data_IF_288210924566
#
_entry.id   IF_288210924566
#
_cell.length_a   1.000
_cell.length_b   1.000
_cell.length_c   1.000
_cell.angle_alpha   90.00
_cell.angle_beta   90.00
_cell.angle_gamma   90.00
#
_symmetry.space_group_name_H-M   'P 1'
#
loop_
_entity.id
_entity.type
_entity.pdbx_description
1 polymer ?
#
# COMPACT_ATOMS: atom_id res chain seq x y z
N UNK A 1 69.95 -44.88 40.81
CA UNK A 1 68.48 -44.18 40.95
C UNK A 1 68.56 -42.32 41.16
N UNK A 2 67.97 -41.75 40.54
CA UNK A 2 66.68 -41.72 39.66
C UNK A 2 66.24 -40.57 40.58
N UNK A 3 67.06 -39.59 40.16
CA UNK A 3 66.15 -37.96 40.33
C UNK A 3 65.24 -37.60 39.26
N UNK A 4 63.93 -37.82 40.02
CA UNK A 4 62.56 -36.56 39.08
C UNK A 4 62.70 -35.31 39.14
N UNK A 5 62.95 -35.08 38.14
CA UNK A 5 62.70 -33.78 37.39
C UNK A 5 61.22 -33.22 37.12
N UNK A 6 60.53 -32.52 38.21
CA UNK A 6 59.05 -32.33 37.75
C UNK A 6 59.48 -30.72 36.53
N UNK A 7 59.29 -30.69 35.68
CA UNK A 7 59.18 -29.95 34.62
C UNK A 7 57.23 -28.90 34.93
N UNK A 8 57.58 -27.77 35.40
CA UNK A 8 56.50 -26.75 35.51
C UNK A 8 56.50 -26.28 34.29
N UNK A 9 55.08 -26.30 33.36
CA UNK A 9 54.97 -25.80 32.74
C UNK A 9 54.14 -24.35 32.73
N UNK A 10 55.05 -23.16 32.58
CA UNK A 10 54.28 -21.66 32.72
C UNK A 10 53.94 -21.43 31.26
N UNK A 11 51.97 -21.23 31.74
CA UNK A 11 50.91 -20.72 30.87
C UNK A 11 51.14 -19.18 30.85
N UNK A 12 51.43 -18.60 30.25
CA UNK A 12 51.74 -17.18 29.91
C UNK A 12 49.86 -16.77 28.88
N UNK A 13 48.99 -16.82 29.60
CA UNK A 13 48.07 -16.25 29.30
C UNK A 13 48.04 -14.72 29.42
N UNK A 14 48.18 -14.09 27.50
CA UNK A 14 48.00 -13.00 27.20
C UNK A 14 46.57 -12.48 27.28
N UNK A 15 46.47 -11.04 27.85
CA UNK A 15 44.98 -10.88 28.19
C UNK A 15 45.18 -9.80 26.57
N UNK A 16 44.63 -10.04 25.54
CA UNK A 16 43.86 -9.05 24.52
C UNK A 16 43.04 -8.27 24.67
N UNK A 17 43.18 -7.01 24.90
CA UNK A 17 41.99 -6.18 25.27
C UNK A 17 41.22 -5.92 23.85
N UNK A 18 40.28 -6.39 23.61
CA UNK A 18 39.21 -6.18 22.57
C UNK A 18 38.65 -4.47 22.78
N UNK A 19 39.01 -3.35 22.66
CA UNK A 19 38.40 -2.23 22.55
C UNK A 19 37.07 -2.44 21.34
N UNK A 20 36.08 -2.66 22.21
CA UNK A 20 35.19 -2.37 21.00
C UNK A 20 35.07 -0.90 20.83
N UNK A 21 35.14 -0.42 19.37
CA UNK A 21 34.33 0.63 19.38
C UNK A 21 33.01 0.59 18.86
N UNK A 22 32.09 0.71 19.90
CA UNK A 22 30.91 1.25 19.21
C UNK A 22 30.58 2.91 18.28
N UNK A 23 29.78 2.48 17.07
CA UNK A 23 29.65 3.08 16.30
C UNK A 23 28.89 3.79 17.42
N UNK A 24 29.86 5.42 17.67
CA UNK A 24 28.73 6.29 17.74
C UNK A 24 27.76 6.84 16.93
N UNK A 25 26.28 6.44 17.14
CA UNK A 25 25.12 6.38 16.64
C UNK A 25 24.51 7.37 16.56
N UNK A 26 25.34 8.65 15.94
CA UNK A 26 24.58 10.04 15.35
C UNK A 26 23.37 10.06 14.44
N UNK A 27 22.02 9.88 15.15
CA UNK A 27 21.09 9.75 13.74
C UNK A 27 20.87 11.14 13.67
N UNK A 28 21.73 11.73 12.55
CA UNK A 28 21.54 12.84 11.88
C UNK A 28 19.62 12.36 11.87
N UNK A 29 19.13 13.09 12.50
CA UNK A 29 17.60 13.04 12.69
C UNK A 29 17.44 14.20 10.90
N UNK A 30 17.45 13.29 9.85
CA UNK A 30 16.96 14.36 8.76
C UNK A 30 15.77 14.87 9.80
N UNK A 31 15.26 16.35 9.37
CA UNK A 31 14.15 17.13 10.19
C UNK A 31 13.55 16.54 8.31
N UNK A 32 12.71 15.12 8.89
CA UNK A 32 11.42 15.25 7.96
C UNK A 32 10.71 16.41 7.74
N UNK A 33 10.57 16.73 6.29
CA UNK A 33 9.66 17.75 5.96
C UNK A 33 8.58 17.85 6.94
N UNK A 34 8.16 19.18 7.36
CA UNK A 34 7.35 19.48 8.40
C UNK A 34 5.90 18.85 8.32
N UNK A 35 5.56 18.25 6.93
CA UNK A 35 4.27 17.61 6.76
C UNK A 35 4.61 16.63 6.15
N UNK A 36 4.27 15.26 7.04
CA UNK A 36 4.24 13.95 6.52
C UNK A 36 3.05 13.48 5.78
N UNK A 37 1.42 14.32 6.01
CA UNK A 37 0.59 14.78 5.38
C UNK A 37 0.80 15.02 3.77
N UNK A 38 0.59 14.48 3.09
CA UNK A 38 0.78 14.71 1.53
C UNK A 38 -0.62 14.89 0.77
N UNK A 39 -1.43 15.14 1.77
CA UNK A 39 -3.16 14.77 1.70
C UNK A 39 -3.85 16.59 2.22
N UNK A 40 -3.45 17.61 1.94
CA UNK A 40 -3.44 18.66 2.14
C UNK A 40 -5.30 19.35 2.33
N UNK A 41 -6.09 18.69 1.25
CA UNK A 41 -7.47 18.87 0.50
C UNK A 41 -8.21 17.61 1.16
N UNK A 42 -7.89 16.76 2.15
CA UNK A 42 -8.36 15.66 2.37
C UNK A 42 -8.68 15.64 3.99
N UNK A 43 -9.61 15.25 4.26
CA UNK A 43 -9.89 14.68 5.79
C UNK A 43 -8.75 14.44 6.46
N UNK A 44 -8.35 14.91 7.56
CA UNK A 44 -7.28 13.89 8.48
C UNK A 44 -7.89 12.31 9.13
N UNK A 45 -7.48 11.53 8.82
CA UNK A 45 -7.69 10.03 9.43
C UNK A 45 -7.07 10.13 10.94
N UNK A 46 -8.05 9.96 11.44
CA UNK A 46 -7.64 9.40 12.99
C UNK A 46 -8.13 8.13 13.70
N UNK A 47 -7.66 7.91 14.57
CA UNK A 47 -8.62 6.97 15.30
C UNK A 47 -9.73 7.83 16.04
N UNK A 48 -10.68 7.21 16.40
CA UNK A 48 -11.90 6.97 17.17
C UNK A 48 -11.84 7.53 18.58
N UNK A 49 -12.50 8.24 19.41
CA UNK A 49 -12.39 8.73 20.38
C UNK A 49 -11.83 7.33 21.50
N UNK A 50 -12.73 6.01 21.06
CA UNK A 50 -12.53 4.87 21.83
C UNK A 50 -10.60 4.19 21.14
N UNK A 51 -10.35 4.91 20.74
CA UNK A 51 -8.96 4.59 20.27
C UNK A 51 -8.91 3.31 19.37
N UNK A 52 -10.48 2.86 18.20
CA UNK A 52 -9.93 2.58 17.82
C UNK A 52 -10.12 2.89 16.18
N UNK A 53 -9.71 1.60 15.04
CA UNK A 53 -10.08 2.42 13.92
C UNK A 53 -9.85 1.36 13.14
N UNK A 54 -10.95 1.28 12.35
CA UNK A 54 -11.29 0.07 11.40
C UNK A 54 -11.28 0.18 10.08
N UNK A 55 -10.15 -1.09 9.35
CA UNK A 55 -9.85 -1.13 7.55
C UNK A 55 -10.59 -2.30 7.32
N UNK A 56 -11.82 -1.80 5.85
CA UNK A 56 -11.99 -2.88 5.60
C UNK A 56 -11.13 -3.38 4.56
N UNK A 57 -10.71 -4.34 4.04
CA UNK A 57 -10.01 -4.57 2.59
C UNK A 57 -10.63 -5.41 1.39
N UNK A 58 -10.53 -4.85 0.14
CA UNK A 58 -11.17 -5.53 -0.52
C UNK A 58 -10.10 -5.97 -1.66
N UNK A 59 -9.68 -7.25 -2.19
CA UNK A 59 -9.08 -7.70 -3.34
C UNK A 59 -9.84 -8.50 -4.06
N UNK A 60 -8.85 -8.39 -5.38
CA UNK A 60 -9.01 -9.17 -6.30
C UNK A 60 -10.69 -9.27 -7.08
N UNK A 61 -11.13 -8.09 -7.33
CA UNK A 61 -12.38 -7.62 -7.83
C UNK A 61 -12.52 -8.19 -9.02
N UNK A 62 -11.75 -8.07 -9.90
CA UNK A 62 -11.71 -8.13 -11.30
C UNK A 62 -12.62 -7.76 -12.36
N UNK A 63 -12.91 -6.49 -12.26
CA UNK A 63 -14.39 -5.95 -13.06
C UNK A 63 -13.57 -6.03 -14.10
N UNK A 64 -14.38 -6.60 -15.17
CA UNK A 64 -14.05 -6.54 -16.75
C UNK A 64 -13.51 -8.35 -17.39
N UNK A 65 -13.57 -9.06 -16.00
CA UNK A 65 -13.22 -10.52 -16.66
C UNK A 65 -14.30 -10.75 -17.66
N UNK A 66 -13.89 -11.34 -18.60
CA UNK A 66 -14.97 -12.19 -19.69
C UNK A 66 -15.78 -10.68 -19.89
N UNK A 67 -15.68 -9.37 -20.32
CA UNK A 67 -16.57 -8.74 -20.90
C UNK A 67 -17.35 -9.15 -21.99
N UNK A 68 -17.41 -10.12 -22.77
CA UNK A 68 -17.41 -9.85 -24.15
C UNK A 68 -18.77 -11.17 -23.99
N UNK A 69 -19.09 -11.48 -23.10
CA UNK A 69 -20.10 -12.83 -21.98
C UNK A 69 -21.00 -11.90 -21.55
N UNK A 70 -22.14 -12.41 -21.77
CA UNK A 70 -23.09 -11.86 -20.24
C UNK A 70 -23.01 -12.22 -18.83
N UNK A 71 -22.05 -13.52 -18.62
CA UNK A 71 -21.76 -13.87 -17.47
C UNK A 71 -20.54 -12.86 -16.44
N UNK A 72 -19.65 -12.22 -16.92
CA UNK A 72 -19.14 -11.25 -17.02
C UNK A 72 -19.24 -10.13 -16.09
N UNK A 73 -20.38 -8.91 -17.03
CA UNK A 73 -20.84 -8.39 -16.30
C UNK A 73 -21.75 -8.30 -15.28
N UNK A 74 -22.40 -9.94 -15.09
CA UNK A 74 -23.22 -10.37 -14.32
C UNK A 74 -22.35 -10.92 -12.70
N UNK A 75 -21.10 -11.34 -12.99
CA UNK A 75 -20.26 -11.19 -11.59
C UNK A 75 -19.71 -9.63 -11.37
N UNK A 76 -19.29 -8.67 -12.09
CA UNK A 76 -19.13 -7.43 -11.32
C UNK A 76 -20.37 -6.71 -10.49
N UNK A 77 -21.64 -7.02 -11.09
CA UNK A 77 -22.87 -6.72 -9.82
C UNK A 77 -22.60 -7.77 -8.97
N UNK A 78 -22.30 -8.87 -9.28
CA UNK A 78 -22.15 -9.45 -7.71
C UNK A 78 -20.76 -8.78 -6.80
N UNK A 79 -19.96 -8.49 -7.40
CA UNK A 79 -18.82 -7.92 -6.59
C UNK A 79 -19.31 -6.49 -6.01
N UNK A 80 -19.94 -5.34 -6.63
CA UNK A 80 -20.61 -4.36 -6.37
C UNK A 80 -21.94 -4.52 -5.33
N UNK A 81 -22.57 -5.52 -5.17
CA UNK A 81 -23.45 -5.99 -3.96
C UNK A 81 -22.70 -6.36 -3.34
N UNK A 82 -21.72 -7.12 -2.98
CA UNK A 82 -20.72 -7.57 -1.71
C UNK A 82 -20.04 -6.54 -1.85
N UNK A 83 -19.65 -5.64 -2.16
CA UNK A 83 -19.25 -4.43 -1.13
C UNK A 83 -20.34 -3.62 -0.63
N UNK A 84 -21.05 -3.42 -1.35
CA UNK A 84 -22.73 -2.54 -0.58
C UNK A 84 -22.74 -3.19 0.54
N UNK A 85 -23.29 -4.69 0.52
CA UNK A 85 -23.48 -5.46 1.41
C UNK A 85 -22.10 -5.00 2.99
N UNK A 86 -21.03 -5.28 2.37
CA UNK A 86 -19.79 -5.04 3.60
C UNK A 86 -19.79 -4.02 4.36
N UNK A 87 -20.01 -3.02 3.00
CA UNK A 87 -19.25 -1.32 3.92
C UNK A 87 -20.97 -0.92 4.84
N UNK A 88 -21.92 -1.46 4.41
CA UNK A 88 -23.02 -1.62 5.39
C UNK A 88 -23.53 -1.96 6.71
N UNK A 89 -22.56 -3.28 6.79
CA UNK A 89 -22.52 -4.18 7.94
C UNK A 89 -21.48 -3.71 8.69
N UNK A 90 -20.27 -3.48 8.09
CA UNK A 90 -18.84 -3.28 8.74
C UNK A 90 -19.04 -1.36 9.36
N UNK A 91 -19.39 -0.45 8.46
CA UNK A 91 -18.89 0.62 8.80
C UNK A 91 -17.65 1.37 8.95
N UNK A 92 -16.58 0.85 8.21
CA UNK A 92 -15.31 1.02 8.56
C UNK A 92 -14.92 2.47 8.68
N UNK A 93 -13.99 2.85 8.93
CA UNK A 93 -13.40 3.93 8.84
C UNK A 93 -12.33 4.40 7.76
N UNK A 94 -12.41 3.29 7.10
CA UNK A 94 -11.22 3.03 5.90
C UNK A 94 -11.57 2.00 4.84
N UNK A 95 -11.54 2.31 3.71
CA UNK A 95 -10.97 1.13 3.07
C UNK A 95 -9.79 1.09 2.36
N UNK A 96 -9.33 0.07 2.31
CA UNK A 96 -8.06 -0.72 1.25
C UNK A 96 -8.67 -1.84 0.13
N UNK A 97 -8.49 -1.32 -1.41
CA UNK A 97 -8.74 -2.36 -2.13
C UNK A 97 -7.26 -2.85 -2.54
N UNK A 98 -6.59 -4.18 -2.33
CA UNK A 98 -5.38 -4.22 -2.50
C UNK A 98 -4.82 -5.41 -3.76
N UNK A 99 -5.27 -5.02 -4.75
CA UNK A 99 -4.98 -5.08 -5.90
C UNK A 99 -5.99 -5.76 -6.87
N UNK A 100 -5.47 -6.40 -8.39
CA UNK A 100 -6.33 -7.12 -9.44
C UNK A 100 -7.99 -6.29 -8.99
N UNK A 101 -7.64 -4.99 -9.18
CA UNK A 101 -9.33 -4.13 -9.69
C UNK A 101 -10.05 -4.49 -10.95
N UNK A 102 -9.47 -4.46 -12.15
CA UNK A 102 -9.88 -5.22 -13.15
C UNK A 102 -8.99 -5.72 -14.12
N UNK A 103 -9.42 -6.88 -15.13
CA UNK A 103 -9.28 -7.76 -15.73
C UNK A 103 -8.55 -7.09 -16.76
N UNK A 104 -7.58 -6.71 -16.69
CA UNK A 104 -7.29 -5.44 -17.59
C UNK A 104 -6.47 -6.37 -19.13
N UNK A 105 -6.54 -7.16 -19.17
CA UNK A 105 -6.12 -8.18 -20.44
C UNK A 105 -7.63 -8.74 -21.20
N UNK A 106 -9.09 -8.56 -20.31
CA UNK A 106 -10.28 -8.63 -20.72
C UNK A 106 -10.94 -7.95 -21.30
N UNK A 107 -10.60 -6.60 -20.77
CA UNK A 107 -11.53 -5.47 -20.90
C UNK A 107 -11.39 -4.91 -22.30
N UNK A 108 -11.79 -3.70 -23.05
CA UNK A 108 -11.21 -3.22 -23.94
C UNK A 108 -10.65 -1.83 -23.92
N UNK A 109 -9.38 -1.28 -24.48
CA UNK A 109 -8.31 -0.05 -24.48
C UNK A 109 -9.42 0.97 -24.70
N UNK A 110 -10.69 1.04 -25.16
CA UNK A 110 -11.34 2.68 -25.60
C UNK A 110 -12.29 2.81 -24.36
N UNK A 111 -12.43 1.77 -23.50
CA UNK A 111 -13.21 1.78 -22.26
C UNK A 111 -12.91 1.59 -20.94
N UNK A 112 -11.76 0.65 -20.63
CA UNK A 112 -11.37 -0.48 -19.46
C UNK A 112 -11.40 0.41 -18.26
N UNK A 113 -10.90 2.00 -18.50
CA UNK A 113 -11.28 2.96 -17.24
C UNK A 113 -12.85 2.80 -16.38
N UNK A 114 -13.64 3.11 -17.34
CA UNK A 114 -15.18 2.30 -16.51
C UNK A 114 -15.11 1.61 -15.28
N UNK A 115 -14.58 0.84 -15.55
CA UNK A 115 -14.45 -0.37 -14.46
C UNK A 115 -13.90 0.13 -13.28
N UNK A 116 -13.41 1.10 -13.53
CA UNK A 116 -13.13 1.99 -12.08
C UNK A 116 -14.24 3.00 -11.15
N UNK A 117 -14.94 3.68 -12.07
CA UNK A 117 -16.09 4.27 -12.30
C UNK A 117 -17.09 3.24 -11.03
N UNK A 118 -17.19 2.03 -11.48
CA UNK A 118 -18.49 1.00 -10.84
C UNK A 118 -17.62 0.81 -9.60
N UNK A 119 -16.11 0.05 -9.84
CA UNK A 119 -15.61 -0.13 -8.39
C UNK A 119 -15.50 0.79 -7.13
N UNK A 120 -15.55 2.18 -7.42
CA UNK A 120 -15.20 2.98 -6.97
C UNK A 120 -16.77 3.37 -6.40
N UNK A 121 -18.05 3.38 -7.17
CA UNK A 121 -18.97 4.08 -6.92
C UNK A 121 -20.04 3.34 -5.23
N UNK A 122 -19.72 2.27 -4.66
CA UNK A 122 -20.27 1.91 -3.73
C UNK A 122 -19.73 2.74 -2.36
N UNK A 123 -18.24 3.38 -2.64
CA UNK A 123 -17.40 3.44 -2.08
C UNK A 123 -17.66 5.19 -1.47
N UNK A 124 -17.76 6.14 -3.01
CA UNK A 124 -18.41 7.43 -3.24
C UNK A 124 -20.06 7.51 -2.61
N UNK A 125 -20.90 6.35 -2.74
CA UNK A 125 -21.95 6.57 -2.04
C UNK A 125 -22.24 6.55 -0.39
N UNK A 126 -21.38 5.67 -0.08
CA UNK A 126 -20.99 5.56 1.43
C UNK A 126 -19.80 6.62 2.06
N UNK A 127 -19.41 7.67 1.41
CA UNK A 127 -18.75 8.54 1.36
C UNK A 127 -17.54 8.06 2.44
N UNK A 128 -16.61 6.63 2.35
CA UNK A 128 -15.83 6.17 2.92
C UNK A 128 -14.57 6.70 2.64
N UNK A 129 -13.61 7.14 3.50
CA UNK A 129 -11.85 7.44 2.98
C UNK A 129 -11.71 6.29 2.38
N UNK A 130 -10.67 5.40 0.95
CA UNK A 130 -9.95 4.57 0.60
C UNK A 130 -9.04 4.91 -0.10
N UNK A 131 -8.12 3.44 -0.05
CA UNK A 131 -7.26 3.28 -0.92
C UNK A 131 -6.87 2.52 -1.93
N UNK A 132 -6.08 2.00 -3.14
CA UNK A 132 -6.07 1.08 -3.79
C UNK A 132 -5.00 0.94 -4.02
N UNK A 133 -4.48 -0.37 -4.12
CA UNK A 133 -2.93 -1.01 -4.50
C UNK A 133 -2.95 -1.74 -5.93
N UNK A 134 -2.67 -1.71 -6.83
CA UNK A 134 -2.58 -2.51 -7.97
C UNK A 134 -1.61 -3.25 -8.52
N UNK A 135 -2.54 -4.45 -8.48
CA UNK A 135 -1.71 -6.03 -9.05
C UNK A 135 -1.41 -6.31 -10.74
N UNK A 136 -1.22 -7.70 -10.80
CA UNK A 136 -0.93 -8.24 -11.82
C UNK A 136 -1.73 -8.33 -13.38
N UNK A 137 -3.12 -7.81 -12.95
CA UNK A 137 -3.88 -7.31 -13.94
C UNK A 137 -4.59 -6.34 -14.40
N UNK A 138 -3.99 -5.52 -13.20
CA UNK A 138 -4.17 -3.53 -13.86
C UNK A 138 -3.16 -2.72 -14.32
N UNK A 139 -2.00 -3.45 -15.05
CA UNK A 139 -1.32 -3.30 -16.20
C UNK A 139 -1.01 -4.10 -17.76
N UNK A 140 -1.87 -4.23 -17.84
CA UNK A 140 -1.89 -5.22 -18.81
C UNK A 140 -2.17 -4.46 -20.44
N UNK A 141 -2.59 -4.85 -21.30
CA UNK A 141 -2.72 -4.45 -22.92
C UNK A 141 -3.85 -3.07 -22.89
N UNK A 142 -4.74 -3.71 -22.40
CA UNK A 142 -5.82 -2.51 -21.89
C UNK A 142 -6.10 -1.42 -21.42
N UNK A 143 -5.42 -1.31 -20.34
CA UNK A 143 -5.40 -0.44 -19.06
C UNK A 143 -3.66 -0.37 -18.13
N UNK A 144 -3.62 0.90 -17.37
CA UNK A 144 -2.33 0.64 -16.66
C UNK A 144 -2.28 1.11 -15.29
N UNK A 145 -1.42 1.02 -14.23
CA UNK A 145 -1.99 1.19 -13.22
C UNK A 145 -1.64 2.93 -13.07
N UNK A 146 -0.85 3.46 -13.52
CA UNK A 146 -1.17 5.08 -14.14
C UNK A 146 -2.49 5.16 -14.24
N UNK A 147 -3.08 5.08 -15.44
CA UNK A 147 -4.90 5.16 -16.15
C UNK A 147 -5.66 4.79 -14.61
N UNK A 148 -5.51 3.57 -14.05
CA UNK A 148 -6.74 3.37 -12.86
C UNK A 148 -6.38 4.52 -12.23
N UNK A 149 -4.98 4.82 -11.06
CA UNK A 149 -5.00 6.12 -10.36
C UNK A 149 -5.65 7.31 -10.57
N UNK A 150 -5.08 7.30 -12.09
CA UNK A 150 -5.67 9.02 -12.64
C UNK A 150 -7.19 8.89 -12.52
N UNK A 151 -8.06 7.76 -13.30
CA UNK A 151 -9.23 7.64 -13.36
C UNK A 151 -10.34 7.29 -11.62
N UNK A 152 -9.54 7.00 -10.83
CA UNK A 152 -10.18 6.79 -9.28
C UNK A 152 -9.71 8.38 -8.51
N UNK A 153 -8.87 9.28 -8.58
CA UNK A 153 -8.23 10.26 -8.28
C UNK A 153 -9.60 11.77 -9.04
N UNK A 154 -9.78 11.24 -10.16
CA UNK A 154 -10.74 12.32 -10.90
C UNK A 154 -12.23 12.26 -9.88
N UNK A 155 -12.78 10.87 -10.25
CA UNK A 155 -14.21 10.09 -9.48
C UNK A 155 -14.25 10.03 -8.09
N UNK A 156 -13.36 9.88 -7.49
CA UNK A 156 -13.47 9.14 -6.15
C UNK A 156 -12.92 10.50 -5.32
N UNK A 157 -13.36 11.52 -4.89
CA UNK A 157 -13.21 12.48 -4.06
C UNK A 157 -12.43 12.40 -2.53
N UNK A 158 -12.77 11.03 -2.03
CA UNK A 158 -12.28 10.48 -0.59
C UNK A 158 -10.98 9.35 -0.85
N UNK A 159 -10.90 9.25 -2.27
CA UNK A 159 -9.61 8.16 -2.69
C UNK A 159 -8.05 8.85 -2.36
N UNK A 160 -7.07 8.35 -1.39
CA UNK A 160 -6.20 8.96 -0.94
C UNK A 160 -5.02 7.80 -1.55
N UNK A 161 -5.58 7.00 -2.72
CA UNK A 161 -4.35 6.60 -3.76
C UNK A 161 -3.51 8.04 -4.55
N UNK A 162 -2.64 7.95 -4.53
CA UNK A 162 -1.75 8.78 -5.74
C UNK A 162 -0.57 8.33 -5.58
N UNK A 163 -0.53 8.75 -7.50
CA UNK A 163 0.76 9.03 -7.84
C UNK A 163 2.21 9.01 -7.38
N UNK A 164 3.37 8.43 -6.80
CA UNK A 164 4.09 7.77 -6.56
C UNK A 164 5.01 9.30 -6.85
N UNK A 165 5.75 10.13 -5.99
CA UNK A 165 6.40 10.75 -5.80
C UNK A 165 7.91 11.33 -6.48
N UNK A 166 8.70 12.18 -7.45
CA UNK A 166 9.80 12.17 -7.73
C UNK A 166 10.49 10.99 -7.53
N UNK A 167 10.88 10.06 -8.15
CA UNK A 167 12.32 9.62 -7.77
C UNK A 167 11.68 8.01 -7.07
N UNK A 168 10.65 8.20 -6.93
CA UNK A 168 9.90 6.73 -6.23
C UNK A 168 9.24 5.72 -7.23
N UNK A 169 9.20 4.89 -7.62
CA UNK A 169 8.58 3.66 -7.96
C UNK A 169 9.19 3.39 -9.85
N UNK A 170 9.55 4.45 -10.32
CA UNK A 170 10.27 4.76 -11.76
C UNK A 170 8.56 4.57 -12.63
N UNK A 171 9.01 4.44 -13.81
CA UNK A 171 8.10 4.49 -14.90
C UNK A 171 7.06 3.34 -15.25
N UNK A 172 7.62 2.40 -14.12
CA UNK A 172 6.66 1.13 -14.12
C UNK A 172 5.88 1.06 -12.26
N UNK A 173 6.68 1.98 -11.73
CA UNK A 173 6.18 1.97 -10.60
C UNK A 173 4.87 2.95 -9.81
N UNK A 174 4.23 3.48 -10.64
CA UNK A 174 3.48 4.75 -10.44
C UNK A 174 2.41 4.67 -9.23
N UNK A 175 2.27 3.76 -8.32
CA UNK A 175 1.41 3.27 -7.52
C UNK A 175 2.28 3.18 -5.91
N UNK A 176 3.38 3.89 -5.81
CA UNK A 176 3.68 3.87 -4.39
C UNK A 176 3.61 5.34 -3.49
N UNK A 177 3.10 4.49 -2.28
CA UNK A 177 2.57 6.08 -2.00
C UNK A 177 2.16 5.54 -0.05
N UNK A 178 2.14 6.77 0.53
CA UNK A 178 1.22 6.32 1.97
C UNK A 178 0.64 7.33 2.47
N UNK A 179 0.00 6.84 3.48
CA UNK A 179 -1.59 7.52 4.00
C UNK A 179 -1.41 7.38 5.67
N UNK A 180 -0.99 8.40 6.14
CA UNK A 180 -0.75 8.82 7.45
C UNK A 180 -2.36 9.08 8.44
N UNK A 181 -2.24 8.12 9.30
CA UNK A 181 -3.79 7.97 10.73
C UNK A 181 -2.83 8.70 11.72
N UNK A 182 -3.70 9.75 12.37
CA UNK A 182 -3.28 10.25 13.60
C UNK A 182 -4.16 9.82 15.03
N UNK A 183 -3.14 10.01 15.88
CA UNK A 183 -4.22 9.76 16.88
C UNK A 183 -5.41 10.52 17.40
N UNK A 184 -5.02 11.85 17.11
CA UNK A 184 -6.09 12.94 17.34
C UNK A 184 -5.68 13.89 16.02
N UNK A 185 -7.33 14.13 15.33
CA UNK A 185 -7.23 15.27 14.09
C UNK A 185 -5.93 16.21 14.21
N UNK A 186 -6.06 16.84 15.36
CA UNK A 186 -4.64 18.64 15.45
C UNK A 186 -3.52 17.90 15.13
N UNK A 187 -2.77 16.52 15.92
CA UNK A 187 -1.63 16.38 16.07
C UNK A 187 -1.05 16.04 14.59
N UNK A 188 0.47 16.77 14.96
CA UNK A 188 1.28 16.87 13.77
C UNK A 188 1.93 15.57 13.29
N UNK A 189 2.26 14.32 14.01
CA UNK A 189 3.02 13.24 13.86
C UNK A 189 1.83 11.69 14.01
N UNK A 190 2.23 10.75 12.84
CA UNK A 190 1.17 10.75 12.39
C UNK A 190 1.22 9.08 13.74
N UNK A 191 0.11 8.37 14.23
CA UNK A 191 0.33 7.01 15.19
C UNK A 191 0.49 6.13 14.51
N UNK A 192 -0.40 6.10 13.00
CA UNK A 192 -0.10 4.75 11.98
C UNK A 192 0.39 5.24 10.42
N UNK A 193 1.07 4.46 9.71
CA UNK A 193 1.53 4.86 8.62
C UNK A 193 0.49 3.78 7.81
N UNK A 194 -0.45 3.56 6.83
CA UNK A 194 -0.61 2.79 5.74
C UNK A 194 0.76 2.93 4.81
N UNK A 195 1.89 1.90 3.97
CA UNK A 195 2.28 2.18 3.15
C UNK A 195 2.09 1.35 2.37
N UNK A 196 1.42 1.82 0.68
CA UNK A 196 1.11 1.32 -0.55
C UNK A 196 2.10 1.24 -1.33
N UNK A 197 2.62 -0.39 -1.80
CA UNK A 197 3.53 -0.46 -2.52
C UNK A 197 3.41 -1.04 -4.03
N UNK A 198 3.69 -0.72 -4.81
CA UNK A 198 3.42 -0.96 -5.91
C UNK A 198 4.43 -1.41 -6.60
N UNK A 199 4.84 -3.15 -7.00
CA UNK A 199 5.46 -4.23 -7.41
C UNK A 199 5.77 -3.82 -8.83
N UNK A 200 5.40 -3.17 -9.33
CA UNK A 200 5.38 -3.16 -10.67
C UNK A 200 4.93 -4.88 -11.57
N UNK A 201 3.93 -5.38 -11.02
CA UNK A 201 3.03 -6.56 -11.29
C UNK A 201 2.88 -6.43 -12.92
N UNK A 202 3.03 -7.29 -13.72
CA UNK A 202 3.08 -7.67 -15.11
C UNK A 202 4.05 -7.54 -15.77
N UNK A 203 3.99 -8.36 -17.24
CA UNK A 203 5.20 -8.57 -17.85
C UNK A 203 5.33 -7.67 -19.34
N UNK A 204 6.31 -6.68 -19.29
CA UNK A 204 6.44 -5.64 -20.50
C UNK A 204 6.26 -6.85 -21.72
N UNK A 205 5.68 -7.16 -22.35
CA UNK A 205 5.53 -7.48 -23.74
C UNK A 205 5.98 -6.32 -24.45
N UNK A 206 7.27 -6.30 -24.76
CA UNK A 206 7.75 -5.43 -25.80
C UNK A 206 7.33 -5.95 -27.40
N UNK A 207 6.41 -5.46 -27.77
CA UNK A 207 6.01 -5.14 -29.16
C UNK A 207 6.53 -4.40 -29.91
#
# INVERSE_FOLDING_TARGET
>A
MGENFVLVLLLVASLVQILVAAPVYNPRQLSLPSQLNPYPTKPRLSFRPDGTFKITVFSDLHFGENAWDVWGPQQDVNSTRLMRKVLADEKPDYVFINGDLITGENTFRENSTVYIDEIVAPLNEVKVPFSSTHGNHDNQANITHLEEILREQRDAPLSYTRVAPPGVGGEYGPGNYWVPIYAHPADFQPALIIWAFDSRGQLMLNY
#
